data_IF_294969633736
#
_entry.id   IF_294969633736
#
_cell.length_a   1.000
_cell.length_b   1.000
_cell.length_c   1.000
_cell.angle_alpha   90.00
_cell.angle_beta   90.00
_cell.angle_gamma   90.00
#
_symmetry.space_group_name_H-M   'P 1'
#
loop_
_entity.id
_entity.type
_entity.pdbx_description
1 polymer ?
#
# COMPACT_ATOMS: atom_id res chain seq x y z
N UNK A 1 30.15 11.46 3.41
CA UNK A 1 30.60 11.95 2.41
C UNK A 1 29.92 12.49 1.27
N UNK A 2 29.91 13.60 0.46
CA UNK A 2 29.22 13.92 -1.06
C UNK A 2 29.43 12.35 -2.18
N UNK A 3 30.50 11.67 -2.16
CA UNK A 3 30.55 11.16 -2.72
C UNK A 3 29.88 9.45 -2.19
N UNK A 4 30.16 9.71 -1.02
CA UNK A 4 29.09 7.94 -0.50
C UNK A 4 27.85 8.21 -0.92
N UNK A 5 27.33 9.58 -0.74
CA UNK A 5 25.94 9.41 -1.01
C UNK A 5 25.37 9.46 -2.05
N UNK A 6 25.97 10.05 -2.97
CA UNK A 6 26.04 9.81 -4.39
C UNK A 6 25.77 8.42 -5.13
N UNK A 7 26.23 7.41 -4.54
CA UNK A 7 26.58 6.05 -4.52
C UNK A 7 24.86 5.33 -4.26
N UNK A 8 24.62 5.84 -2.84
CA UNK A 8 23.18 5.47 -2.76
C UNK A 8 21.67 6.17 -3.46
N UNK A 9 22.32 7.14 -4.12
CA UNK A 9 21.04 7.33 -4.59
C UNK A 9 20.32 6.74 -5.49
N UNK A 10 20.70 5.65 -6.66
CA UNK A 10 20.13 5.03 -7.31
C UNK A 10 19.25 3.76 -6.56
N UNK A 11 19.57 3.42 -5.50
CA UNK A 11 18.64 2.60 -4.18
C UNK A 11 17.80 3.61 -3.67
N UNK A 12 17.40 4.34 -3.06
CA UNK A 12 16.95 5.13 -2.24
C UNK A 12 15.77 5.92 -3.31
N UNK A 13 16.41 6.12 -4.86
CA UNK A 13 15.04 6.63 -5.68
C UNK A 13 14.14 4.83 -5.96
N UNK A 14 14.70 3.84 -6.11
CA UNK A 14 13.56 3.05 -6.09
C UNK A 14 12.85 2.49 -4.97
N UNK A 15 13.29 3.06 -3.70
CA UNK A 15 13.55 1.80 -2.65
C UNK A 15 12.22 3.49 -2.07
N UNK A 16 12.12 4.58 -2.33
CA UNK A 16 11.57 5.73 -1.10
C UNK A 16 10.65 6.62 -2.15
N UNK A 17 10.97 6.50 -3.85
CA UNK A 17 10.39 7.55 -4.76
C UNK A 17 9.78 6.99 -5.88
N UNK A 18 10.07 5.48 -6.55
CA UNK A 18 9.12 5.29 -7.41
C UNK A 18 8.26 4.53 -6.98
N UNK A 19 6.84 4.50 -7.43
CA UNK A 19 5.96 3.60 -6.94
C UNK A 19 5.31 2.83 -8.65
N UNK A 20 4.69 2.07 -7.94
CA UNK A 20 3.95 1.56 -9.57
C UNK A 20 3.02 0.69 -9.53
N UNK A 21 2.11 0.45 -9.93
CA UNK A 21 0.72 -0.17 -9.40
C UNK A 21 0.15 -1.19 -11.31
N UNK A 22 0.21 -2.40 -10.72
CA UNK A 22 -0.55 -2.94 -12.03
C UNK A 22 -1.27 -4.12 -12.11
N UNK A 23 -2.40 -4.60 -12.73
CA UNK A 23 -3.12 -6.11 -12.79
C UNK A 23 -2.19 -7.12 -13.41
N UNK A 24 -1.20 -7.25 -14.23
CA UNK A 24 -0.66 -8.33 -15.16
C UNK A 24 0.72 -8.18 -14.03
N UNK A 25 0.88 -9.59 -13.76
CA UNK A 25 1.96 -9.88 -12.93
C UNK A 25 2.92 -10.17 -13.97
N UNK A 26 3.39 -10.38 -15.27
CA UNK A 26 3.85 -10.40 -16.11
C UNK A 26 5.13 -8.70 -16.49
N UNK A 27 3.93 -8.02 -16.71
CA UNK A 27 3.68 -6.81 -16.97
C UNK A 27 4.77 -5.63 -15.44
N UNK A 28 4.19 -6.69 -14.04
CA UNK A 28 4.53 -6.19 -13.27
C UNK A 28 6.51 -6.33 -13.06
N UNK A 29 6.61 -7.53 -13.42
CA UNK A 29 8.34 -8.50 -13.45
C UNK A 29 9.18 -7.89 -14.03
N UNK A 30 8.34 -7.19 -15.39
CA UNK A 30 9.13 -6.69 -16.49
C UNK A 30 9.12 -5.03 -16.03
N UNK A 31 8.47 -4.43 -15.24
CA UNK A 31 9.14 -3.61 -14.61
C UNK A 31 9.87 -3.27 -13.48
N UNK A 32 10.18 -4.07 -12.71
CA UNK A 32 10.72 -4.34 -11.87
C UNK A 32 12.23 -4.47 -12.15
N UNK A 33 12.59 -5.47 -13.19
CA UNK A 33 13.36 -6.12 -14.01
C UNK A 33 14.37 -4.48 -14.98
N UNK A 34 13.67 -4.24 -15.25
CA UNK A 34 13.78 -2.74 -15.92
C UNK A 34 14.40 -1.39 -14.90
N UNK A 35 13.84 -0.99 -13.99
CA UNK A 35 13.92 -0.38 -13.31
C UNK A 35 15.51 -0.67 -12.45
N UNK A 36 15.36 -2.14 -12.30
CA UNK A 36 16.92 -2.58 -11.58
C UNK A 36 17.96 -2.31 -12.63
N UNK A 37 17.72 -2.88 -13.85
CA UNK A 37 18.83 -2.65 -15.13
C UNK A 37 18.97 -1.09 -15.44
N UNK A 38 17.94 -0.10 -15.12
CA UNK A 38 18.46 1.28 -14.46
C UNK A 38 19.34 1.71 -13.61
N UNK A 39 19.15 1.09 -12.53
CA UNK A 39 19.70 1.39 -11.42
C UNK A 39 21.45 0.55 -11.76
N UNK A 40 21.69 -0.46 -11.96
CA UNK A 40 22.94 -0.72 -12.51
C UNK A 40 23.76 -0.55 -13.41
N UNK A 41 23.33 0.26 -14.57
CA UNK A 41 23.40 1.17 -15.59
C UNK A 41 24.30 2.39 -14.72
N UNK A 42 23.33 2.85 -13.87
CA UNK A 42 23.46 3.90 -12.92
C UNK A 42 25.05 3.98 -12.43
N UNK A 43 25.16 2.72 -11.50
CA UNK A 43 25.95 2.37 -10.76
C UNK A 43 27.14 2.02 -11.96
N UNK A 44 27.09 1.59 -13.17
CA UNK A 44 28.19 1.57 -13.81
C UNK A 44 28.74 2.75 -14.38
N UNK A 45 27.87 4.00 -14.80
CA UNK A 45 28.13 4.82 -15.09
C UNK A 45 29.35 5.73 -13.79
N UNK A 46 28.90 5.23 -12.69
CA UNK A 46 29.67 5.58 -11.31
C UNK A 46 31.00 4.84 -11.43
N UNK A 47 31.43 4.07 -12.15
CA UNK A 47 32.20 2.66 -11.98
C UNK A 47 32.61 2.16 -10.51
N UNK A 48 31.35 1.54 -10.16
CA UNK A 48 31.34 1.03 -9.27
C UNK A 48 31.03 -0.49 -9.25
N UNK A 49 32.37 -1.39 -8.93
CA UNK A 49 32.60 -2.77 -9.45
C UNK A 49 31.14 -3.57 -8.54
N UNK A 50 30.75 -4.55 -9.31
CA UNK A 50 29.63 -5.48 -9.01
C UNK A 50 29.21 -5.63 -7.28
N UNK A 51 30.63 -5.90 -6.72
CA UNK A 51 30.51 -5.94 -5.12
C UNK A 51 30.00 -4.55 -4.29
N UNK A 52 30.27 -3.37 -5.03
CA UNK A 52 30.77 -2.12 -4.78
C UNK A 52 28.66 -1.34 -4.51
N UNK A 53 28.05 -2.09 -5.27
CA UNK A 53 26.63 -1.63 -5.40
C UNK A 53 26.06 -1.74 -4.44
N UNK A 54 25.27 -0.75 -4.01
CA UNK A 54 24.18 -0.84 -2.96
C UNK A 54 23.66 -1.79 -3.15
N UNK A 55 23.18 -2.92 -2.48
CA UNK A 55 21.70 -3.88 -2.52
C UNK A 55 20.27 -3.26 -2.51
N UNK A 56 20.19 -2.97 -3.78
CA UNK A 56 18.05 -3.05 -3.45
C UNK A 56 17.54 -3.94 -3.07
N UNK A 57 16.99 -3.85 -1.75
CA UNK A 57 16.54 -5.16 -1.23
C UNK A 57 14.32 -4.95 -1.16
N UNK A 58 13.67 -3.63 -1.60
CA UNK A 58 12.65 -3.59 -2.29
C UNK A 58 12.58 -2.68 -3.52
N UNK A 59 11.56 -3.31 -3.89
CA UNK A 59 10.78 -1.89 -4.59
C UNK A 59 9.26 -1.71 -4.18
N UNK A 60 8.79 -0.97 -4.51
CA UNK A 60 7.32 -0.07 -4.59
C UNK A 60 6.72 -0.48 -5.72
N UNK A 61 6.50 -1.62 -6.02
CA UNK A 61 5.49 -2.32 -7.20
C UNK A 61 4.64 -3.34 -6.76
N UNK A 62 3.85 -3.12 -7.15
CA UNK A 62 2.78 -3.69 -6.30
C UNK A 62 1.87 -4.03 -7.54
N UNK A 63 1.52 -5.13 -7.43
CA UNK A 63 0.53 -5.93 -7.80
C UNK A 63 -1.72 -6.39 -7.41
N UNK A 64 -1.87 -5.69 -8.12
CA UNK A 64 -3.43 -5.32 -7.95
C UNK A 64 -4.23 -6.76 -7.89
N UNK A 65 -4.23 -7.53 -6.37
CA UNK A 65 -4.60 -8.80 -6.53
C UNK A 65 -5.65 -8.52 -5.21
N UNK A 66 -6.43 -9.48 -5.32
CA UNK A 66 -7.54 -10.44 -4.38
C UNK A 66 -6.36 -10.70 -3.16
N UNK A 67 -7.21 -10.57 -1.53
CA UNK A 67 -6.09 -11.34 -0.92
C UNK A 67 -6.45 -12.63 -0.71
N UNK A 68 -5.59 -13.44 -0.39
CA UNK A 68 -5.53 -15.05 -0.56
C UNK A 68 -7.40 -15.72 -0.04
N UNK A 69 -7.67 -16.47 -0.22
CA UNK A 69 -8.90 -17.65 -0.20
C UNK A 69 -8.88 -18.18 1.09
N UNK A 70 -7.57 -18.52 1.54
CA UNK A 70 -7.46 -19.63 2.96
C UNK A 70 -8.36 -19.21 3.53
N UNK A 71 -9.51 -19.64 3.93
CA UNK A 71 -10.76 -19.07 5.04
C UNK A 71 -10.23 -19.79 6.20
N UNK A 72 -9.09 -21.26 6.26
CA UNK A 72 -8.23 -21.31 7.88
C UNK A 72 -7.42 -20.77 8.10
N UNK A 73 -6.38 -20.47 7.38
CA UNK A 73 -5.03 -19.49 7.25
C UNK A 73 -5.46 -18.00 8.22
N UNK A 74 -6.93 -17.26 7.37
CA UNK A 74 -7.42 -16.24 7.44
C UNK A 74 -8.14 -16.47 8.69
N UNK A 75 -8.66 -17.51 9.70
CA UNK A 75 -9.50 -17.27 10.62
C UNK A 75 -8.05 -17.59 11.72
N UNK A 76 -6.60 -18.23 11.92
CA UNK A 76 -6.00 -18.54 12.41
C UNK A 76 -5.09 -17.00 12.58
N UNK A 77 -4.90 -16.23 11.32
CA UNK A 77 -4.32 -15.27 11.27
C UNK A 77 -5.32 -14.03 12.13
N UNK A 78 -7.02 -13.72 12.32
CA UNK A 78 -7.72 -13.26 13.05
C UNK A 78 -7.65 -13.54 14.19
N UNK A 79 -7.69 -14.66 14.91
CA UNK A 79 -7.54 -15.44 16.13
C UNK A 79 -6.31 -14.38 16.89
N UNK A 80 -5.09 -13.93 16.19
CA UNK A 80 -4.03 -13.45 16.62
C UNK A 80 -4.62 -12.13 17.42
N UNK A 81 -5.39 -11.35 16.67
CA UNK A 81 -5.79 -9.79 16.78
C UNK A 81 -7.38 -9.44 17.82
N UNK A 82 -7.13 -8.81 18.22
CA UNK A 82 -8.03 -8.23 19.31
C UNK A 82 -9.66 -7.95 17.85
N UNK A 83 -10.78 -8.06 18.77
CA UNK A 83 -12.25 -7.14 17.92
C UNK A 83 -12.23 -6.44 17.29
N UNK A 84 -11.24 -5.03 17.47
CA UNK A 84 -11.39 -4.41 16.21
C UNK A 84 -10.36 -4.13 14.93
N UNK A 85 -9.17 -5.29 15.15
CA UNK A 85 -8.44 -5.48 14.66
C UNK A 85 -9.23 -6.55 13.50
N UNK A 86 -9.77 -7.54 13.94
CA UNK A 86 -10.60 -8.62 13.47
C UNK A 86 -11.71 -7.58 12.42
N UNK A 87 -12.38 -7.00 12.45
CA UNK A 87 -13.34 -5.86 12.61
C UNK A 87 -12.37 -5.27 10.58
N UNK A 88 -11.54 -4.79 11.18
CA UNK A 88 -10.91 -3.86 9.99
C UNK A 88 -10.52 -5.41 8.99
N UNK A 89 -9.69 -6.53 9.22
CA UNK A 89 -8.96 -7.50 8.64
C UNK A 89 -10.30 -8.16 7.60
N UNK A 90 -11.25 -7.91 8.28
CA UNK A 90 -12.33 -8.77 7.72
C UNK A 90 -12.99 -8.31 6.41
N UNK A 91 -13.33 -6.75 6.72
CA UNK A 91 -13.51 -5.40 6.05
C UNK A 91 -12.57 -5.65 5.02
N UNK A 92 -11.03 -5.53 4.60
CA UNK A 92 -10.14 -5.65 4.03
C UNK A 92 -10.35 -6.87 3.24
N UNK A 93 -10.69 -8.28 3.70
CA UNK A 93 -10.21 -9.22 2.66
C UNK A 93 -11.61 -9.34 2.00
N UNK A 94 -12.84 -9.12 2.40
CA UNK A 94 -14.54 -8.97 1.68
C UNK A 94 -13.96 -7.87 0.54
N UNK A 95 -13.51 -6.93 0.71
CA UNK A 95 -13.49 -5.50 -0.32
C UNK A 95 -12.21 -5.93 -1.33
N UNK A 96 -11.16 -6.34 -0.69
CA UNK A 96 -9.52 -6.61 -1.67
C UNK A 96 -10.42 -7.67 -2.74
N UNK A 97 -11.47 -8.63 -2.44
CA UNK A 97 -11.63 -9.40 -3.89
C UNK A 97 -12.25 -8.60 -5.44
N UNK A 98 -12.62 -7.15 -4.79
CA UNK A 98 -13.10 -6.30 -6.25
C UNK A 98 -11.82 -5.93 -6.96
N UNK A 99 -10.54 -5.90 -6.07
CA UNK A 99 -9.41 -5.13 -6.50
C UNK A 99 -8.49 -6.09 -7.79
N UNK A 100 -9.29 -6.99 -7.82
CA UNK A 100 -8.13 -7.83 -9.16
C UNK A 100 -9.18 -7.31 -10.62
N UNK A 101 -10.25 -6.75 -10.45
CA UNK A 101 -11.20 -6.22 -11.43
C UNK A 101 -10.98 -4.85 -11.55
N UNK A 102 -11.05 -4.01 -10.87
CA UNK A 102 -11.17 -2.73 -10.60
C UNK A 102 -9.36 -1.82 -10.62
N UNK A 103 -8.45 -2.71 -10.11
CA UNK A 103 -7.27 -2.33 -9.80
C UNK A 103 -7.18 -0.74 -8.67
N UNK A 104 -6.50 0.24 -9.15
CA UNK A 104 -6.60 1.41 -8.63
C UNK A 104 -7.87 2.25 -8.47
N UNK A 105 -8.83 1.69 -9.25
CA UNK A 105 -10.21 2.50 -9.52
C UNK A 105 -10.76 1.80 -8.08
N UNK A 106 -10.43 1.23 -7.74
CA UNK A 106 -11.40 0.24 -6.18
C UNK A 106 -10.72 1.32 -4.88
N UNK A 107 -11.44 1.97 -4.33
CA UNK A 107 -10.51 3.09 -3.41
C UNK A 107 -11.04 2.78 -1.90
N UNK A 108 -9.82 1.13 -1.93
CA UNK A 108 -9.66 0.80 -0.70
C UNK A 108 -9.55 1.34 0.51
N UNK A 109 -8.95 2.54 0.23
CA UNK A 109 -8.80 3.78 1.68
C UNK A 109 -10.36 3.89 1.93
N UNK A 110 -11.05 4.34 1.40
CA UNK A 110 -12.25 4.87 1.07
C UNK A 110 -13.05 3.78 2.02
N UNK A 111 -12.98 2.41 1.60
CA UNK A 111 -13.53 1.32 2.09
C UNK A 111 -13.46 0.96 3.72
N UNK A 112 -12.46 0.92 4.17
CA UNK A 112 -11.85 0.90 5.41
C UNK A 112 -11.64 1.81 6.19
N UNK A 113 -11.79 3.63 5.65
CA UNK A 113 -12.09 4.48 6.92
C UNK A 113 -12.63 4.11 7.77
N UNK A 114 -14.15 4.17 7.98
CA UNK A 114 -14.60 3.74 9.39
C UNK A 114 -14.05 2.67 10.24
N UNK A 115 -13.64 1.52 9.73
CA UNK A 115 -12.99 0.72 10.43
C UNK A 115 -11.52 0.65 11.01
N UNK A 116 -11.02 1.97 10.29
CA UNK A 116 -9.90 2.51 10.71
C UNK A 116 -9.95 3.53 12.16
N UNK A 117 -11.22 4.42 11.77
CA UNK A 117 -11.36 5.53 12.98
C UNK A 117 -12.26 4.68 13.81
N UNK A 118 -13.05 3.29 14.02
CA UNK A 118 -12.77 2.99 15.19
C UNK A 118 -11.63 2.04 15.56
N UNK A 119 -11.15 1.73 14.46
CA UNK A 119 -9.83 0.35 15.56
C UNK A 119 -8.90 2.10 16.51
N UNK A 120 -8.85 3.21 15.91
CA UNK A 120 -7.71 4.25 16.60
C UNK A 120 -7.95 4.66 17.76
N UNK A 121 -9.79 4.76 17.91
CA UNK A 121 -10.58 5.18 19.15
C UNK A 121 -10.72 3.89 20.02
N UNK A 122 -10.38 2.60 19.96
CA UNK A 122 -10.56 1.86 20.61
C UNK A 122 -8.90 1.08 21.15
N UNK A 123 -8.23 1.52 20.08
CA UNK A 123 -6.81 1.44 20.46
C UNK A 123 -6.06 1.94 21.75
N UNK A 124 -6.46 3.61 21.53
CA UNK A 124 -6.06 4.44 22.74
C UNK A 124 -6.24 3.48 24.40
N UNK A 125 -7.19 2.52 24.28
CA UNK A 125 -7.67 2.03 25.44
C UNK A 125 -7.40 1.34 25.41
N UNK A 126 -6.93 0.12 24.65
CA UNK A 126 -5.58 -1.12 24.49
C UNK A 126 -4.68 -0.81 25.28
N UNK A 127 -4.19 -0.09 24.88
CA UNK A 127 -2.24 0.28 25.03
C UNK A 127 -2.10 0.71 26.56
N UNK A 128 -3.30 1.84 26.72
CA UNK A 128 -3.19 2.41 28.18
C UNK A 128 -3.04 1.10 29.29
N UNK A 129 -3.78 0.31 29.16
CA UNK A 129 -4.12 -1.27 29.86
C UNK A 129 -2.56 -1.95 29.81
N UNK A 130 -1.73 -2.00 28.99
CA UNK A 130 -0.47 -2.56 28.35
C UNK A 130 0.64 -1.76 28.96
N UNK A 131 0.84 -0.56 28.78
CA UNK A 131 1.64 0.77 28.81
C UNK A 131 1.66 1.26 30.10
N UNK A 132 0.49 0.93 31.12
CA UNK A 132 0.47 1.52 32.37
C UNK A 132 1.35 2.23 33.29
N UNK A 133 2.68 1.70 32.84
CA UNK A 133 3.96 1.94 34.23
C UNK A 133 4.82 2.82 33.27
N UNK A 134 5.00 2.75 32.04
CA UNK A 134 6.01 3.74 31.16
C UNK A 134 5.63 5.49 30.69
N UNK A 135 5.89 6.58 31.17
CA UNK A 135 5.76 7.72 30.70
C UNK A 135 4.23 8.35 30.46
N UNK A 136 3.90 8.61 31.73
CA UNK A 136 2.42 10.15 31.57
C UNK A 136 3.65 11.02 31.92
N UNK A 137 4.09 12.17 31.12
CA UNK A 137 4.39 13.23 31.26
C UNK A 137 3.34 14.15 31.01
N UNK A 138 2.82 15.29 31.85
CA UNK A 138 1.62 16.29 31.05
C UNK A 138 1.55 16.99 29.83
N UNK A 139 3.76 17.21 30.03
CA UNK A 139 3.80 17.99 28.65
C UNK A 139 3.78 17.36 27.46
N UNK A 140 3.69 15.65 27.39
CA UNK A 140 3.10 14.96 25.96
C UNK A 140 1.39 15.79 26.30
N UNK A 141 0.39 15.80 26.65
CA UNK A 141 -0.98 16.10 26.92
C UNK A 141 -1.07 17.30 26.45
N UNK A 142 -0.05 18.28 26.67
CA UNK A 142 -0.24 20.16 26.19
C UNK A 142 0.75 19.92 24.44
N UNK A 143 1.75 19.03 23.91
CA UNK A 143 1.86 18.99 22.64
C UNK A 143 0.67 18.10 21.76
N UNK A 144 -0.10 17.03 22.45
CA UNK A 144 -0.73 16.50 21.83
C UNK A 144 -2.12 17.14 21.22
N UNK A 145 -2.47 17.89 22.63
CA UNK A 145 -3.57 19.27 22.22
C UNK A 145 -3.21 20.32 21.00
N UNK A 146 -2.08 20.99 20.94
CA UNK A 146 -1.45 22.14 20.12
C UNK A 146 -1.51 21.38 18.74
N UNK A 147 -0.97 19.88 18.49
CA UNK A 147 -0.84 18.86 17.68
C UNK A 147 -2.56 19.20 16.77
N UNK A 148 -3.66 19.40 17.39
CA UNK A 148 -4.88 19.52 16.83
C UNK A 148 -5.03 19.95 15.78
N UNK A 149 -4.46 21.71 15.39
CA UNK A 149 -4.83 22.76 14.92
C UNK A 149 -4.58 22.59 13.42
N UNK A 150 -3.27 21.74 12.86
CA UNK A 150 -2.47 21.51 12.03
C UNK A 150 -3.03 20.44 11.26
N UNK A 151 -3.74 20.85 9.65
CA UNK A 151 -4.68 19.77 8.95
C UNK A 151 -3.40 18.99 8.16
N UNK A 152 -1.92 19.53 8.35
CA UNK A 152 -1.41 18.67 7.89
C UNK A 152 -0.85 17.32 8.61
N UNK A 153 -0.70 17.77 10.18
CA UNK A 153 -0.36 16.41 10.95
C UNK A 153 -1.48 15.38 10.83
N UNK A 154 -2.74 15.39 10.87
CA UNK A 154 -3.42 14.32 10.56
C UNK A 154 -3.44 13.50 9.38
N UNK A 155 -2.42 13.94 8.43
CA UNK A 155 -2.00 13.14 7.36
C UNK A 155 -0.54 11.93 8.06
N UNK A 156 0.10 12.89 8.45
CA UNK A 156 1.17 11.25 8.97
C UNK A 156 0.77 10.70 10.27
N UNK A 157 -0.09 11.56 10.89
CA UNK A 157 -0.48 10.39 11.76
C UNK A 157 -1.77 9.19 11.26
N UNK A 158 -2.08 9.51 10.51
CA UNK A 158 -2.83 8.02 9.66
C UNK A 158 -1.81 6.94 8.95
N UNK A 159 -0.52 7.18 8.14
CA UNK A 159 0.31 7.53 7.62
C UNK A 159 0.99 6.34 8.57
N UNK A 160 1.76 6.66 9.72
CA UNK A 160 2.03 6.15 10.75
C UNK A 160 1.25 5.00 11.19
N UNK A 161 0.40 5.27 11.55
CA UNK A 161 -0.67 4.49 12.25
C UNK A 161 -1.06 3.12 11.69
N UNK A 162 -0.61 3.36 9.94
CA UNK A 162 -1.20 2.28 8.78
C UNK A 162 -0.02 1.51 8.73
N UNK A 163 1.38 1.75 8.94
CA UNK A 163 2.68 1.47 9.20
C UNK A 163 2.73 0.70 10.08
N UNK A 164 2.24 0.86 11.37
CA UNK A 164 1.83 0.24 12.89
C UNK A 164 1.04 -0.65 12.56
N UNK A 165 0.35 -1.06 11.92
CA UNK A 165 -1.08 -1.86 11.29
C UNK A 165 -0.34 -2.88 10.68
N UNK A 166 0.67 -2.41 9.26
CA UNK A 166 1.10 -3.36 8.34
C UNK A 166 1.96 -3.94 9.28
N UNK A 167 2.81 -3.45 9.92
CA UNK A 167 4.14 -4.21 10.78
C UNK A 167 3.82 -5.26 11.87
N UNK A 168 2.35 -4.78 11.88
CA UNK A 168 2.04 -5.81 13.26
C UNK A 168 1.32 -7.19 12.09
N UNK A 169 0.85 -6.17 11.20
CA UNK A 169 -0.06 -7.70 10.47
C UNK A 169 1.49 -8.76 9.75
N UNK A 170 2.66 -8.16 9.40
CA UNK A 170 3.34 -8.77 9.11
C UNK A 170 4.21 -9.46 9.64
N UNK A 171 4.45 -8.95 11.07
CA UNK A 171 4.98 -10.19 12.33
C UNK A 171 3.61 -11.23 12.56
N UNK A 172 2.75 -10.50 12.88
CA UNK A 172 1.64 -12.19 13.00
C UNK A 172 1.33 -13.17 11.45
N UNK A 173 2.14 -12.81 10.46
CA UNK A 173 2.05 -13.59 9.46
C UNK A 173 3.41 -14.19 9.15
N UNK A 174 4.58 -14.08 9.72
CA UNK A 174 5.63 -14.56 9.93
C UNK A 174 5.51 -15.52 11.34
N UNK A 175 4.96 -15.29 12.40
CA UNK A 175 4.78 -16.30 13.70
C UNK A 175 3.67 -16.98 13.09
N UNK A 176 2.39 -16.86 12.07
CA UNK A 176 2.13 -18.49 11.94
C UNK A 176 2.84 -18.53 10.67
N UNK A 177 3.62 -18.35 10.10
CA UNK A 177 4.37 -19.25 8.76
C UNK A 177 5.24 -19.86 9.43
N UNK A 178 5.65 -19.44 10.64
CA UNK A 178 7.37 -20.54 11.70
C UNK A 178 6.23 -21.34 12.25
N UNK A 179 4.80 -21.18 12.58
CA UNK A 179 4.70 -22.16 13.33
C UNK A 179 4.21 -23.52 13.10
N UNK A 180 3.84 -23.82 11.69
CA UNK A 180 3.51 -24.93 11.17
C UNK A 180 4.23 -25.75 10.52
N UNK A 181 4.61 -27.16 10.14
CA UNK A 181 5.17 -28.10 9.92
C UNK A 181 5.17 -28.48 8.18
N UNK A 182 6.28 -29.08 8.01
CA UNK A 182 7.05 -28.63 6.54
C UNK A 182 5.93 -28.47 5.54
N UNK A 183 5.07 -29.55 5.45
CA UNK A 183 4.06 -29.69 4.72
C UNK A 183 3.13 -29.07 4.53
N UNK A 184 2.69 -28.09 5.48
CA UNK A 184 1.79 -26.85 5.66
C UNK A 184 2.59 -25.35 5.42
N UNK A 185 3.54 -25.80 5.72
CA UNK A 185 4.52 -24.21 5.42
C UNK A 185 4.73 -24.06 3.94
N UNK A 186 4.96 -24.56 3.07
CA UNK A 186 4.58 -23.73 1.76
C UNK A 186 2.83 -23.17 1.57
N UNK A 187 2.03 -23.75 1.65
CA UNK A 187 0.83 -22.97 2.04
C UNK A 187 0.67 -21.77 3.02
N UNK A 188 1.57 -21.79 4.10
CA UNK A 188 1.44 -20.46 5.01
C UNK A 188 2.34 -19.53 4.00
N UNK A 189 3.52 -19.99 3.59
CA UNK A 189 4.32 -19.31 2.62
C UNK A 189 3.74 -18.28 2.18
N UNK A 190 3.23 -18.85 0.90
CA UNK A 190 2.02 -18.23 -0.10
C UNK A 190 1.54 -16.88 0.31
N UNK A 191 0.38 -17.75 1.51
CA UNK A 191 -0.73 -17.18 2.07
C UNK A 191 -0.08 -15.72 2.70
N UNK A 192 1.21 -15.92 3.09
CA UNK A 192 1.70 -14.96 3.61
C UNK A 192 2.02 -13.91 3.04
N UNK A 193 2.59 -14.19 1.73
CA UNK A 193 3.14 -13.23 0.38
C UNK A 193 2.07 -12.82 -0.10
N UNK A 194 0.98 -13.42 -0.13
CA UNK A 194 -0.23 -12.40 -0.88
C UNK A 194 -0.75 -12.23 0.04
N UNK A 195 -1.12 -11.84 1.23
CA UNK A 195 -1.06 -10.99 2.22
C UNK A 195 -0.49 -9.99 2.29
N UNK A 196 0.97 -9.96 2.23
CA UNK A 196 1.92 -8.88 2.28
C UNK A 196 1.80 -8.38 0.94
N UNK A 197 1.56 -8.81 -0.17
CA UNK A 197 1.09 -7.81 -1.47
C UNK A 197 -0.37 -6.98 -1.27
N UNK A 198 -0.93 -7.95 -0.86
CA UNK A 198 -2.60 -6.78 -0.78
C UNK A 198 -2.30 -6.14 0.38
N UNK A 199 -2.05 -5.78 1.28
CA UNK A 199 -1.54 -4.90 2.81
C UNK A 199 -0.73 -3.91 1.44
N UNK A 200 0.66 -3.82 0.91
CA UNK A 200 1.14 -3.29 -0.34
C UNK A 200 0.18 -2.03 -1.20
N UNK A 201 -0.57 -2.79 -1.31
CA UNK A 201 -1.63 -2.45 -2.39
C UNK A 201 -2.43 -1.24 -1.53
N UNK A 202 -3.02 -1.74 -0.48
CA UNK A 202 -4.07 -0.63 -0.09
C UNK A 202 -2.86 0.48 0.80
N UNK A 203 -1.63 0.66 1.01
CA UNK A 203 -0.88 1.36 1.63
C UNK A 203 -0.56 2.33 0.43
N UNK A 204 -0.45 1.75 -0.70
CA UNK A 204 -0.28 2.23 -2.16
C UNK A 204 -1.51 3.45 -2.35
N UNK A 205 -2.24 2.80 -2.36
CA UNK A 205 -4.02 3.51 -2.24
C UNK A 205 -4.31 4.86 -1.35
N UNK A 206 -3.18 4.90 -0.53
CA UNK A 206 -3.12 6.21 0.58
C UNK A 206 -1.96 7.25 0.38
N UNK A 207 -1.23 6.77 -0.46
CA UNK A 207 -0.23 7.70 -0.73
C UNK A 207 -0.87 8.92 -1.74
N UNK A 208 0.15 9.90 -1.40
CA UNK A 208 0.22 10.71 -2.36
C UNK A 208 1.47 11.24 -3.54
N UNK A 209 1.41 11.75 -4.38
CA UNK A 209 2.46 11.70 -5.49
C UNK A 209 2.79 13.05 -6.08
N UNK A 210 4.06 13.34 -6.34
CA UNK A 210 3.87 14.90 -6.67
C UNK A 210 4.29 14.34 -8.57
N UNK A 211 4.27 13.18 -8.71
CA UNK A 211 3.96 13.42 -10.45
C UNK A 211 3.46 11.66 -10.31
N UNK A 212 2.18 11.79 -11.50
CA UNK A 212 1.52 10.08 -11.86
C UNK A 212 1.66 10.17 -13.31
N UNK A 213 2.06 9.02 -13.88
CA UNK A 213 1.99 8.33 -15.27
C UNK A 213 1.66 7.34 -15.23
N UNK A 214 0.30 7.28 -16.42
CA UNK A 214 -0.59 6.28 -16.77
C UNK A 214 -0.46 5.90 -18.06
N UNK A 215 -0.63 4.60 -18.22
CA UNK A 215 -1.79 3.88 -19.43
C UNK A 215 -2.18 3.08 -19.40
N UNK A 216 -3.97 4.19 -18.81
CA UNK A 216 -5.46 3.22 -18.35
C UNK A 216 -5.91 2.41 -19.44
N UNK A 217 -6.11 0.84 -19.10
CA UNK A 217 -6.95 0.38 -19.73
C UNK A 217 -8.03 1.05 -20.92
N UNK A 218 -8.55 0.49 -22.08
CA UNK A 218 -9.24 1.47 -22.58
C UNK A 218 -10.75 0.70 -22.76
N UNK A 219 -11.84 1.32 -22.68
CA UNK A 219 -13.17 0.23 -22.86
C UNK A 219 -13.94 0.62 -21.35
N UNK A 220 -15.38 0.20 -21.57
CA UNK A 220 -16.37 0.18 -20.14
C UNK A 220 -15.95 -0.68 -19.32
N UNK A 221 -14.78 -1.56 -18.33
CA UNK A 221 -15.02 -2.16 -17.64
C UNK A 221 -15.76 -3.44 -17.37
N UNK A 222 -15.96 -4.26 -16.72
CA UNK A 222 -16.60 -5.42 -16.37
C UNK A 222 -17.81 -4.96 -15.96
N UNK A 223 -18.98 -5.88 -16.19
CA UNK A 223 -19.87 -5.40 -15.55
C UNK A 223 -20.34 -5.24 -13.83
N UNK A 224 -19.14 -6.13 -13.34
CA UNK A 224 -19.15 -6.20 -11.89
C UNK A 224 -18.54 -4.56 -11.60
N UNK A 225 -17.93 -4.21 -12.08
CA UNK A 225 -17.56 -3.08 -11.85
C UNK A 225 -17.84 -1.61 -12.53
N UNK A 226 -18.49 -1.65 -13.74
CA UNK A 226 -19.22 -0.55 -13.63
C UNK A 226 -20.70 -0.32 -12.72
N UNK A 227 -20.89 -0.83 -12.32
CA UNK A 227 -21.67 -0.42 -11.07
C UNK A 227 -21.52 0.60 -9.75
N UNK A 228 -20.38 -0.08 -9.56
CA UNK A 228 -19.30 0.52 -8.42
C UNK A 228 -18.53 1.91 -8.73
N UNK A 229 -18.50 1.83 -10.20
CA UNK A 229 -17.55 3.15 -10.91
C UNK A 229 -18.61 4.22 -11.02
N UNK A 230 -19.83 3.97 -11.56
CA UNK A 230 -20.75 4.45 -11.76
C UNK A 230 -21.57 5.23 -10.26
N UNK A 231 -21.85 4.99 -9.30
CA UNK A 231 -21.24 5.51 -8.22
C UNK A 231 -20.54 6.05 -7.27
N UNK A 232 -19.30 5.63 -7.79
CA UNK A 232 -18.06 6.37 -7.20
C UNK A 232 -17.50 7.61 -7.79
N UNK A 233 -17.52 7.72 -9.09
CA UNK A 233 -16.51 8.35 -10.00
C UNK A 233 -17.82 9.85 -10.62
N UNK A 234 -17.65 10.66 -9.85
CA UNK A 234 -18.35 11.90 -11.06
C UNK A 234 -18.61 12.39 -12.11
N UNK A 235 -17.32 11.71 -13.17
CA UNK A 235 -17.08 12.04 -14.40
C UNK A 235 -17.39 10.91 -15.04
N UNK A 236 -17.62 9.88 -14.73
CA UNK A 236 -17.54 8.59 -15.49
C UNK A 236 -18.79 8.83 -16.75
N UNK A 237 -17.54 8.49 -17.83
CA UNK A 237 -18.23 8.32 -18.83
C UNK A 237 -18.80 7.40 -19.79
N UNK A 238 -18.59 6.32 -19.39
CA UNK A 238 -18.69 5.07 -19.83
C UNK A 238 -17.08 4.33 -20.30
N UNK A 239 -16.07 5.16 -19.76
CA UNK A 239 -14.92 5.07 -20.43
C UNK A 239 -13.79 4.87 -18.60
N UNK A 240 -13.25 3.61 -18.62
CA UNK A 240 -12.33 3.42 -17.86
C UNK A 240 -11.33 4.49 -17.26
N UNK A 241 -10.42 5.36 -19.09
CA UNK A 241 -9.95 6.29 -18.64
C UNK A 241 -10.53 7.56 -17.73
N UNK A 242 -11.70 7.81 -18.23
CA UNK A 242 -12.25 8.94 -17.41
C UNK A 242 -12.20 8.72 -15.95
N UNK A 243 -12.52 7.18 -15.17
CA UNK A 243 -12.64 6.87 -14.13
C UNK A 243 -10.71 7.05 -13.43
N UNK A 244 -10.20 6.53 -14.19
CA UNK A 244 -8.46 6.70 -13.94
C UNK A 244 -8.05 8.36 -14.10
N UNK A 245 -8.73 9.19 -14.20
CA UNK A 245 -7.99 10.91 -14.35
C UNK A 245 -8.60 11.09 -13.12
N UNK A 246 -10.22 10.63 -12.50
CA UNK A 246 -10.91 11.31 -11.25
C UNK A 246 -10.22 11.04 -10.18
N UNK A 247 -9.46 9.35 -10.89
CA UNK A 247 -8.44 8.74 -9.46
C UNK A 247 -7.37 9.05 -9.13
N UNK A 248 -6.53 9.32 -10.39
CA UNK A 248 -5.16 9.81 -10.60
C UNK A 248 -5.10 11.17 -9.69
N UNK A 249 -5.85 11.92 -9.68
CA UNK A 249 -6.22 13.37 -9.32
C UNK A 249 -6.13 13.48 -7.80
N UNK A 250 -6.95 12.74 -7.24
CA UNK A 250 -7.08 12.24 -6.09
C UNK A 250 -5.74 11.40 -5.26
N UNK A 251 -5.20 11.25 -5.83
CA UNK A 251 -3.74 10.40 -5.40
C UNK A 251 -2.78 11.68 -6.19
N UNK A 252 -3.16 12.80 -6.38
CA UNK A 252 -1.80 14.11 -6.18
C UNK A 252 -1.60 14.66 -4.97
N UNK A 253 -0.35 14.90 -5.12
CA UNK A 253 -0.36 16.29 -3.99
C UNK A 253 -0.67 17.55 -4.58
N UNK A 254 -1.10 18.56 -3.97
CA UNK A 254 -1.65 20.00 -4.59
C UNK A 254 -1.19 20.88 -5.95
N UNK A 255 0.44 20.40 -6.11
CA UNK A 255 0.75 20.85 -6.94
C UNK A 255 1.41 19.65 -8.20
N UNK A 256 0.79 18.47 -7.99
CA UNK A 256 1.06 17.57 -8.35
C UNK A 256 0.98 17.36 -10.17
N UNK A 257 1.79 16.72 -10.84
CA UNK A 257 1.71 16.87 -12.38
C UNK A 257 1.13 15.38 -12.87
N UNK A 258 0.47 15.30 -13.94
CA UNK A 258 -0.24 13.81 -14.39
C UNK A 258 -0.05 14.05 -15.38
N UNK A 259 1.03 12.96 -16.08
CA UNK A 259 0.78 12.57 -17.33
C UNK A 259 0.22 11.06 -17.84
N UNK A 260 -0.84 10.94 -18.52
CA UNK A 260 -1.34 9.89 -19.46
C UNK A 260 -1.24 9.96 -21.18
N UNK A 261 -1.15 8.30 -21.84
CA UNK A 261 -1.51 8.11 -22.39
C UNK A 261 -2.99 7.23 -22.96
N UNK A 262 -3.60 7.91 -23.57
CA UNK A 262 -4.95 7.18 -24.07
C UNK A 262 -5.16 7.74 -25.76
N UNK A 263 -6.05 6.98 -25.89
CA UNK A 263 -6.80 7.03 -27.30
C UNK A 263 -7.40 8.68 -27.46
N UNK A 264 -7.49 8.57 -28.86
CA UNK A 264 -7.89 9.92 -29.66
C UNK A 264 -9.92 9.67 -29.14
N UNK A 265 -10.17 8.84 -29.20
CA UNK A 265 -11.91 8.89 -28.94
C UNK A 265 -12.00 8.80 -27.56
N UNK A 266 -11.26 9.23 -26.69
CA UNK A 266 -11.75 9.89 -24.99
C UNK A 266 -12.56 10.88 -25.42
#
# INVERSE_FOLDING_TARGET
TRESFRREVPKLILENNIYGCEIDPRALQIAALSLWLRAQKSYSQMNLDAAERPLITRSNLVLAEAMPGNKRLLKGLMDEFDKPMQRLLTTIWNKMKYVGEAGLLFKMEKEISDDIEYLRKNWSKVNQNRNANIFDSEERRAEIAAANEARTELRHHKDEFFEEIAERLQTALQELSSRLSEEEGYENALFSEDATRGFAFIELCQKRFDCIVMNPPFGEGSEHTFKYLKNTYLFWCKNLVCAFFDRMQEMLTYNGLLGAIFDRTV
#
